data_IF_969610797570
#
_entry.id   IF_969610797570
#
_cell.length_a   1.000
_cell.length_b   1.000
_cell.length_c   1.000
_cell.angle_alpha   90.00
_cell.angle_beta   90.00
_cell.angle_gamma   90.00
#
_symmetry.space_group_name_H-M   'P 1'
#
loop_
_entity.id
_entity.type
_entity.pdbx_description
1 polymer ?
#
# COMPACT_ATOMS: atom_id res chain seq x y z
N UNK A 1 -11.51 38.01 -38.79
CA UNK A 1 -10.15 38.39 -37.13
C UNK A 1 -11.33 38.42 -36.19
N UNK A 2 -10.86 37.75 -35.44
CA UNK A 2 -11.46 37.55 -34.13
C UNK A 2 -11.15 36.74 -33.22
N UNK A 3 -9.79 36.65 -33.30
CA UNK A 3 -9.04 35.12 -32.30
C UNK A 3 -9.11 36.20 -30.65
N UNK A 4 -9.81 35.32 -30.27
CA UNK A 4 -9.73 35.34 -28.58
C UNK A 4 -8.29 34.80 -28.07
N UNK A 5 -7.44 35.96 -27.19
CA UNK A 5 -6.62 35.21 -26.77
C UNK A 5 -6.90 33.75 -26.08
N UNK A 6 -5.67 32.88 -25.81
CA UNK A 6 -5.73 31.23 -26.13
C UNK A 6 -6.07 31.14 -24.42
N UNK A 7 -4.96 32.13 -23.79
CA UNK A 7 -6.13 32.57 -22.08
C UNK A 7 -7.22 33.03 -21.84
N UNK A 8 -7.87 33.30 -22.32
CA UNK A 8 -9.02 33.77 -21.84
C UNK A 8 -10.19 33.23 -22.62
N UNK A 9 -9.77 31.87 -23.38
CA UNK A 9 -10.84 30.56 -23.13
C UNK A 9 -10.95 29.91 -22.28
N UNK A 10 -9.48 29.74 -21.73
CA UNK A 10 -9.22 28.90 -20.71
C UNK A 10 -10.05 29.33 -19.70
N UNK A 11 -9.92 30.68 -19.28
CA UNK A 11 -10.10 31.16 -18.00
C UNK A 11 -11.64 31.10 -18.30
N UNK A 12 -12.31 31.42 -19.55
CA UNK A 12 -13.85 30.65 -19.42
C UNK A 12 -14.36 29.60 -19.54
N UNK A 13 -13.41 28.44 -19.37
CA UNK A 13 -14.14 27.31 -19.62
C UNK A 13 -14.01 26.90 -17.79
N UNK A 14 -12.99 27.66 -17.10
CA UNK A 14 -12.29 27.68 -15.94
C UNK A 14 -13.04 27.99 -15.18
N UNK A 15 -13.98 29.04 -15.24
CA UNK A 15 -14.97 29.64 -14.80
C UNK A 15 -16.74 28.99 -14.52
N UNK A 16 -16.67 28.48 -16.17
CA UNK A 16 -17.84 27.53 -16.13
C UNK A 16 -17.70 25.86 -15.56
N UNK A 17 -16.33 25.81 -15.14
CA UNK A 17 -16.25 24.66 -14.69
C UNK A 17 -16.13 24.65 -12.98
N UNK A 18 -15.97 25.67 -12.14
CA UNK A 18 -16.17 26.07 -10.71
C UNK A 18 -17.73 26.41 -10.60
N UNK A 19 -18.52 27.04 -11.75
CA UNK A 19 -20.04 27.06 -11.94
C UNK A 19 -20.09 25.73 -11.89
N UNK A 20 -19.83 25.02 -12.47
CA UNK A 20 -20.15 23.51 -12.41
C UNK A 20 -20.38 22.60 -11.13
N UNK A 21 -18.95 22.74 -10.73
CA UNK A 21 -18.89 22.23 -9.31
C UNK A 21 -19.41 22.53 -7.92
N UNK A 22 -19.21 23.94 -8.12
CA UNK A 22 -20.30 24.55 -6.90
C UNK A 22 -21.75 24.27 -7.28
N UNK A 23 -22.31 24.12 -8.04
CA UNK A 23 -23.77 23.21 -8.40
C UNK A 23 -23.53 21.73 -8.23
N UNK A 24 -22.63 20.99 -8.08
CA UNK A 24 -22.30 19.51 -7.91
C UNK A 24 -22.11 19.46 -6.30
N UNK A 25 -21.49 20.50 -5.65
CA UNK A 25 -21.24 20.49 -4.16
C UNK A 25 -22.52 21.21 -3.41
N UNK A 26 -23.42 21.55 -4.06
CA UNK A 26 -24.92 22.40 -3.53
C UNK A 26 -26.06 21.11 -3.94
N UNK A 27 -25.63 20.41 -4.79
CA UNK A 27 -26.11 19.03 -4.93
C UNK A 27 -26.17 17.62 -4.06
N UNK A 28 -24.79 17.59 -4.23
CA UNK A 28 -24.28 16.83 -3.19
C UNK A 28 -24.88 16.73 -1.69
N UNK A 29 -25.20 18.38 -1.30
CA UNK A 29 -25.05 18.45 0.40
C UNK A 29 -26.54 18.34 0.80
N UNK A 30 -27.24 19.51 -0.60
CA UNK A 30 -28.78 18.62 -0.60
C UNK A 30 -29.16 17.06 -0.47
N UNK A 31 -28.47 16.25 -0.87
CA UNK A 31 -28.98 14.62 -0.99
C UNK A 31 -28.30 13.95 0.30
N UNK A 32 -27.00 14.86 0.99
CA UNK A 32 -26.84 14.19 1.89
C UNK A 32 -27.51 13.91 2.96
N UNK A 33 -28.46 16.17 2.92
CA UNK A 33 -29.28 16.17 3.92
C UNK A 33 -30.58 15.07 3.75
N UNK A 34 -31.05 14.68 3.01
CA UNK A 34 -32.05 14.13 2.69
C UNK A 34 -32.13 12.28 3.10
N UNK A 35 -30.65 11.94 3.42
CA UNK A 35 -30.38 10.46 4.13
C UNK A 35 -31.30 10.21 5.31
N UNK A 36 -32.99 10.53 5.28
CA UNK A 36 -33.86 9.22 6.09
C UNK A 36 -34.36 8.34 5.41
N UNK A 37 -34.56 7.22 6.06
CA UNK A 37 -34.07 6.07 5.47
C UNK A 37 -35.73 5.91 5.78
N UNK A 38 -36.27 5.92 4.71
CA UNK A 38 -37.60 5.85 4.20
C UNK A 38 -38.22 5.17 3.01
N UNK A 39 -36.84 4.78 1.99
CA UNK A 39 -37.39 4.37 0.71
C UNK A 39 -36.63 3.31 0.25
N UNK A 40 -37.44 2.14 -0.63
CA UNK A 40 -36.95 0.98 -0.94
C UNK A 40 -35.44 0.80 -1.39
N UNK A 41 -35.07 -0.63 -1.52
CA UNK A 41 -33.78 -0.67 -2.30
C UNK A 41 -33.95 -0.64 -3.71
N UNK A 42 -34.46 -0.13 -4.54
CA UNK A 42 -34.65 -0.04 -5.78
C UNK A 42 -34.15 1.68 -5.84
N UNK A 43 -34.81 2.63 -4.96
CA UNK A 43 -34.02 4.07 -4.99
C UNK A 43 -32.65 4.50 -4.89
N UNK A 44 -32.01 3.19 -3.86
CA UNK A 44 -30.90 3.96 -3.40
C UNK A 44 -29.74 3.17 -4.61
N UNK A 45 -30.59 2.32 -5.41
CA UNK A 45 -29.51 1.49 -6.37
C UNK A 45 -29.65 2.46 -7.49
N UNK A 46 -30.70 3.39 -7.84
CA UNK A 46 -31.12 4.36 -8.88
C UNK A 46 -29.79 5.68 -8.20
N UNK A 47 -30.02 5.87 -7.49
CA UNK A 47 -29.16 6.82 -6.68
C UNK A 47 -27.22 6.89 -7.33
N UNK A 48 -27.37 5.47 -6.45
CA UNK A 48 -25.70 5.45 -6.61
C UNK A 48 -25.30 5.24 -8.06
N UNK A 49 -26.33 4.45 -8.97
CA UNK A 49 -26.00 3.99 -10.83
C UNK A 49 -26.13 5.69 -11.23
N UNK A 50 -27.01 6.81 -10.83
CA UNK A 50 -26.77 8.35 -11.18
C UNK A 50 -25.50 9.09 -10.75
N UNK A 51 -25.62 8.53 -9.19
CA UNK A 51 -23.60 9.49 -9.24
C UNK A 51 -22.78 8.92 -10.24
N UNK A 52 -22.70 7.61 -10.54
CA UNK A 52 -21.87 7.27 -11.18
C UNK A 52 -21.78 7.39 -13.05
N UNK A 53 -22.78 8.45 -12.82
CA UNK A 53 -22.95 8.14 -14.33
C UNK A 53 -22.47 9.89 -15.04
N UNK A 54 -23.59 10.29 -13.30
CA UNK A 54 -22.69 12.02 -13.12
C UNK A 54 -21.35 12.35 -13.18
N UNK A 55 -20.94 11.62 -12.52
CA UNK A 55 -18.67 11.46 -12.48
C UNK A 55 -18.72 11.07 -13.65
N UNK A 56 -19.06 9.54 -14.66
CA UNK A 56 -18.79 9.13 -15.36
C UNK A 56 -18.75 10.57 -16.77
N UNK A 57 -20.14 11.23 -16.98
CA UNK A 57 -20.23 12.59 -17.48
C UNK A 57 -19.09 13.95 -17.27
N UNK A 58 -18.86 14.16 -15.83
CA UNK A 58 -17.73 14.98 -15.40
C UNK A 58 -16.37 14.42 -16.45
N UNK A 59 -16.12 13.24 -16.05
CA UNK A 59 -14.87 13.00 -16.55
C UNK A 59 -14.65 12.55 -17.62
N UNK A 60 -15.54 12.80 -18.46
CA UNK A 60 -15.89 12.83 -20.18
C UNK A 60 -15.55 14.14 -20.46
N UNK A 61 -16.10 15.17 -20.16
CA UNK A 61 -16.13 16.23 -20.30
C UNK A 61 -14.56 17.33 -20.20
N UNK A 62 -13.71 16.44 -18.88
CA UNK A 62 -12.69 16.86 -18.63
C UNK A 62 -11.39 15.78 -19.51
N UNK A 63 -10.81 16.27 -20.76
CA UNK A 63 -9.83 15.89 -21.49
C UNK A 63 -9.22 15.56 -20.28
N UNK A 64 -9.01 13.68 -20.23
CA UNK A 64 -8.20 13.76 -19.29
C UNK A 64 -6.80 13.37 -20.20
N UNK A 65 -5.54 14.06 -19.26
CA UNK A 65 -4.02 14.02 -19.56
C UNK A 65 -3.59 12.70 -19.05
N UNK A 66 -3.25 11.94 -19.94
CA UNK A 66 -2.42 10.90 -20.19
C UNK A 66 -1.46 10.42 -19.22
N UNK A 67 -0.85 9.95 -17.70
CA UNK A 67 -0.27 9.94 -17.10
C UNK A 67 1.09 9.79 -18.23
N UNK A 68 2.30 10.75 -18.21
CA UNK A 68 3.07 10.14 -19.70
C UNK A 68 3.66 8.94 -18.93
N UNK A 69 4.06 8.58 -18.00
CA UNK A 69 4.73 7.31 -17.38
C UNK A 69 4.86 6.21 -18.16
N UNK A 70 3.79 5.89 -18.73
CA UNK A 70 4.18 4.89 -19.83
C UNK A 70 4.54 5.31 -21.10
N UNK A 71 4.42 6.28 -21.45
CA UNK A 71 5.21 6.57 -22.57
C UNK A 71 6.72 7.38 -22.53
N UNK A 72 7.20 7.05 -21.29
CA UNK A 72 8.91 7.51 -20.68
C UNK A 72 9.50 6.37 -20.91
N UNK A 73 11.33 6.88 -21.62
CA UNK A 73 12.01 6.07 -21.60
C UNK A 73 12.57 5.03 -20.21
N UNK A 74 12.77 3.98 -20.28
CA UNK A 74 13.66 2.85 -19.18
C UNK A 74 14.09 4.20 -18.18
N UNK A 75 15.05 4.65 -18.57
CA UNK A 75 16.00 5.68 -17.93
C UNK A 75 15.26 6.64 -17.24
N UNK A 76 13.81 7.33 -17.71
CA UNK A 76 13.34 8.28 -17.40
C UNK A 76 11.82 7.80 -16.34
N UNK A 77 11.52 6.27 -16.31
CA UNK A 77 11.07 5.39 -15.29
C UNK A 77 11.40 4.86 -14.08
N UNK A 78 12.70 4.56 -14.63
CA UNK A 78 13.57 4.52 -13.37
C UNK A 78 13.73 5.63 -12.68
N UNK A 79 14.55 6.26 -12.94
CA UNK A 79 14.80 7.93 -12.24
C UNK A 79 13.45 9.07 -11.52
N UNK A 80 12.27 8.30 -11.78
CA UNK A 80 10.84 8.53 -11.21
C UNK A 80 11.10 10.13 -12.62
N UNK A 81 11.51 10.52 -13.18
CA UNK A 81 11.64 12.08 -13.96
C UNK A 81 10.00 12.58 -14.53
N UNK A 82 9.30 11.41 -14.87
CA UNK A 82 8.06 11.67 -15.32
C UNK A 82 7.00 12.22 -14.18
N UNK A 83 7.77 12.19 -12.77
CA UNK A 83 6.76 12.44 -11.78
C UNK A 83 7.21 14.08 -11.24
N UNK A 84 8.15 14.55 -11.55
CA UNK A 84 8.59 15.87 -11.28
C UNK A 84 7.37 16.92 -12.38
N UNK A 85 6.74 16.58 -13.71
CA UNK A 85 6.08 17.44 -14.08
C UNK A 85 4.43 17.25 -13.16
N UNK A 86 4.18 15.97 -12.75
CA UNK A 86 3.12 16.19 -11.61
C UNK A 86 3.49 16.63 -10.69
N UNK A 87 4.14 16.51 -10.27
CA UNK A 87 4.74 17.42 -8.78
C UNK A 87 4.46 19.08 -9.05
N UNK A 88 5.42 19.18 -9.94
CA UNK A 88 5.29 21.18 -10.54
C UNK A 88 3.60 20.99 -10.78
N UNK A 89 3.18 20.72 -11.02
CA UNK A 89 1.97 21.23 -11.57
C UNK A 89 0.89 20.81 -9.76
N UNK A 90 1.28 19.79 -9.51
CA UNK A 90 0.52 19.93 -7.84
C UNK A 90 1.02 20.99 -6.93
N UNK A 91 2.02 21.53 -7.09
CA UNK A 91 3.03 22.25 -6.40
C UNK A 91 2.17 24.26 -6.98
N UNK A 92 1.27 24.25 -8.15
CA UNK A 92 1.08 25.05 -9.03
C UNK A 92 -0.48 25.40 -8.41
N UNK A 93 -1.49 24.16 -9.15
CA UNK A 93 -2.60 23.90 -9.59
C UNK A 93 -3.27 23.33 -8.03
N UNK A 94 -2.67 22.87 -7.08
CA UNK A 94 -3.07 21.77 -6.10
C UNK A 94 -3.30 21.01 -6.60
N UNK A 95 -4.13 20.07 -5.24
CA UNK A 95 -4.24 18.34 -5.50
C UNK A 95 -5.92 18.51 -6.46
N UNK A 96 -6.14 19.36 -7.50
CA UNK A 96 -6.61 19.54 -8.63
C UNK A 96 -5.90 18.85 -9.77
N UNK A 97 -5.42 18.75 -10.11
CA UNK A 97 -4.02 18.60 -11.10
C UNK A 97 -4.56 17.17 -11.13
N UNK A 98 -4.43 16.17 -10.11
CA UNK A 98 -4.59 14.55 -10.20
C UNK A 98 -5.77 14.39 -10.79
N UNK A 99 -7.20 14.78 -10.45
CA UNK A 99 -8.25 14.29 -11.37
C UNK A 99 -8.14 14.37 -12.58
N UNK A 100 -7.39 15.13 -13.18
CA UNK A 100 -7.18 15.38 -14.88
C UNK A 100 -6.28 13.84 -15.41
N UNK A 101 -5.58 13.17 -14.40
CA UNK A 101 -5.08 11.81 -14.83
C UNK A 101 -5.49 10.70 -15.12
N UNK A 102 -5.22 10.19 -15.68
CA UNK A 102 -5.61 9.21 -16.64
C UNK A 102 -4.36 8.03 -16.44
N UNK A 103 -5.32 6.95 -15.93
CA UNK A 103 -4.44 6.01 -15.52
C UNK A 103 -4.12 4.85 -16.79
N UNK A 104 -2.81 3.92 -16.56
CA UNK A 104 -3.01 3.47 -18.25
C UNK A 104 -3.70 2.29 -17.88
N UNK A 105 -4.18 1.17 -19.04
CA UNK A 105 -5.01 0.62 -19.65
C UNK A 105 -4.54 -1.03 -18.71
N UNK A 106 -3.72 -0.49 -18.63
CA UNK A 106 -2.89 -2.18 -17.70
C UNK A 106 -3.23 -1.80 -16.57
N UNK A 107 -2.96 -0.77 -16.05
CA UNK A 107 -3.25 -0.45 -14.31
C UNK A 107 -4.99 -0.39 -13.98
N UNK A 108 -5.91 -0.46 -15.02
CA UNK A 108 -7.30 -0.18 -15.07
C UNK A 108 -7.83 -1.10 -13.78
N UNK A 109 -8.52 -1.41 -13.38
CA UNK A 109 -9.31 -2.13 -12.28
C UNK A 109 -9.72 -3.32 -13.03
N UNK A 110 -10.33 -3.02 -13.92
CA UNK A 110 -11.51 -3.81 -15.06
C UNK A 110 -10.30 -4.95 -15.54
N UNK A 111 -9.57 -4.37 -16.22
CA UNK A 111 -8.71 -5.37 -17.32
C UNK A 111 -7.75 -6.39 -16.11
N UNK A 112 -7.63 -6.02 -14.82
CA UNK A 112 -6.98 -6.66 -13.64
C UNK A 112 -7.85 -7.35 -13.30
N UNK A 113 -9.34 -7.07 -12.70
CA UNK A 113 -10.19 -7.64 -12.48
C UNK A 113 -10.47 -8.94 -13.39
N UNK A 114 -10.53 -8.65 -14.61
CA UNK A 114 -11.08 -9.72 -15.87
C UNK A 114 -9.76 -10.92 -15.69
N UNK A 115 -8.35 -10.26 -15.80
CA UNK A 115 -7.37 -11.00 -15.51
C UNK A 115 -7.16 -11.94 -14.14
N UNK A 116 -7.65 -11.65 -13.29
CA UNK A 116 -7.76 -12.53 -11.89
C UNK A 116 -8.85 -13.60 -12.00
N UNK A 117 -10.46 -13.13 -12.96
CA UNK A 117 -11.37 -13.67 -12.81
C UNK A 117 -11.14 -15.16 -13.66
N UNK A 118 -9.88 -14.81 -15.20
CA UNK A 118 -10.08 -16.24 -15.52
C UNK A 118 -9.25 -16.70 -15.06
N UNK A 119 -8.15 -16.27 -14.48
CA UNK A 119 -7.37 -17.42 -13.92
C UNK A 119 -7.97 -18.02 -12.42
N UNK A 120 -9.15 -17.60 -11.69
CA UNK A 120 -9.95 -17.73 -10.55
C UNK A 120 -10.99 -19.21 -11.56
N UNK A 121 -11.25 -19.50 -12.40
CA UNK A 121 -11.95 -19.77 -13.01
C UNK A 121 -11.13 -21.12 -13.61
N UNK A 122 -9.83 -20.98 -14.39
CA UNK A 122 -9.78 -22.00 -14.12
C UNK A 122 -9.02 -22.76 -13.14
N UNK A 123 -8.72 -22.11 -11.95
CA UNK A 123 -8.22 -23.04 -10.56
C UNK A 123 -9.54 -24.03 -10.14
N UNK A 124 -10.88 -23.11 -10.59
CA UNK A 124 -11.58 -23.93 -9.94
C UNK A 124 -11.99 -25.29 -11.25
N UNK A 125 -12.11 -25.06 -12.51
CA UNK A 125 -11.61 -25.90 -13.24
C UNK A 125 -10.74 -27.19 -13.17
N UNK A 126 -9.64 -26.98 -12.78
CA UNK A 126 -8.54 -28.00 -12.80
C UNK A 126 -8.91 -28.39 -11.09
N UNK A 127 -9.18 -27.99 -10.18
CA UNK A 127 -8.65 -28.72 -8.67
C UNK A 127 -10.56 -28.70 -8.07
N UNK A 128 -11.70 -28.14 -8.96
CA UNK A 128 -12.84 -28.27 -8.23
C UNK A 128 -12.90 -27.38 -7.00
N UNK A 129 -14.39 -26.90 -6.64
CA UNK A 129 -14.60 -26.20 -5.48
C UNK A 129 -14.11 -25.97 -3.92
N UNK A 130 -13.65 -27.48 -4.11
CA UNK A 130 -13.77 -28.09 -2.37
C UNK A 130 -11.62 -27.62 -2.04
N UNK A 131 -10.96 -27.72 -3.27
CA UNK A 131 -9.76 -27.53 -2.94
C UNK A 131 -8.65 -26.27 -3.69
N UNK A 132 -9.76 -25.67 -4.56
CA UNK A 132 -9.72 -24.14 -5.41
C UNK A 132 -8.76 -22.56 -4.05
N UNK A 133 -7.79 -22.87 -4.57
CA UNK A 133 -7.16 -21.44 -3.93
C UNK A 133 -6.84 -20.33 -4.47
N UNK A 134 -7.33 -19.26 -3.78
CA UNK A 134 -7.24 -17.86 -4.16
C UNK A 134 -6.12 -17.25 -4.09
N UNK A 135 -5.28 -17.78 -3.66
CA UNK A 135 -3.74 -17.60 -3.45
C UNK A 135 -2.97 -18.30 -4.43
N UNK A 136 -3.36 -19.45 -4.92
CA UNK A 136 -2.57 -20.08 -6.37
C UNK A 136 -3.38 -19.07 -7.49
N UNK A 137 -4.55 -19.08 -7.84
CA UNK A 137 -5.20 -17.86 -8.74
C UNK A 137 -4.62 -16.98 -8.93
N UNK A 138 -4.08 -16.16 -7.70
CA UNK A 138 -3.26 -14.84 -7.89
C UNK A 138 -2.25 -15.05 -8.32
N UNK A 139 -1.14 -16.26 -7.71
CA UNK A 139 -0.21 -16.29 -8.36
C UNK A 139 -0.06 -16.94 -9.74
N UNK A 140 -0.98 -17.54 -9.95
CA UNK A 140 -0.85 -17.65 -11.64
C UNK A 140 -1.36 -16.89 -12.20
N UNK A 141 -2.18 -15.76 -12.04
CA UNK A 141 -2.66 -14.51 -12.77
C UNK A 141 -1.34 -13.77 -13.02
N UNK A 142 -0.67 -13.46 -12.29
CA UNK A 142 0.69 -12.55 -11.50
C UNK A 142 1.68 -13.27 -12.03
N UNK A 143 2.08 -14.44 -11.68
CA UNK A 143 3.50 -15.10 -12.57
C UNK A 143 4.14 -14.56 -13.28
N UNK A 144 4.07 -13.77 -14.46
CA UNK A 144 5.49 -13.00 -14.90
C UNK A 144 5.77 -11.88 -14.50
N UNK A 145 4.60 -11.04 -14.16
CA UNK A 145 5.17 -9.90 -12.95
C UNK A 145 5.95 -10.62 -12.08
N UNK A 146 5.83 -11.42 -10.91
CA UNK A 146 6.49 -11.76 -10.00
C UNK A 146 7.82 -12.14 -10.77
N UNK A 147 8.24 -12.94 -11.63
CA UNK A 147 9.11 -13.32 -11.97
C UNK A 147 9.78 -12.05 -12.49
N UNK A 148 9.32 -11.39 -13.23
CA UNK A 148 10.40 -9.82 -13.46
C UNK A 148 10.82 -9.27 -12.09
N UNK A 149 9.73 -9.04 -11.23
CA UNK A 149 10.15 -8.34 -10.07
C UNK A 149 11.00 -9.36 -9.23
N UNK A 150 11.10 -10.93 -8.84
CA UNK A 150 11.96 -11.50 -8.45
C UNK A 150 13.72 -11.34 -8.97
N UNK A 151 13.59 -10.88 -10.66
CA UNK A 151 14.90 -11.13 -11.09
C UNK A 151 15.22 -9.70 -10.66
N UNK A 152 14.55 -8.38 -10.74
CA UNK A 152 15.05 -7.10 -10.22
C UNK A 152 15.63 -7.10 -9.04
N UNK A 153 14.95 -7.47 -8.24
CA UNK A 153 15.40 -7.71 -6.60
C UNK A 153 16.77 -8.15 -6.53
N UNK A 154 17.17 -9.68 -7.57
CA UNK A 154 18.39 -10.33 -7.54
C UNK A 154 19.20 -9.64 -8.22
N UNK A 155 19.06 -9.02 -9.19
CA UNK A 155 20.07 -8.03 -9.55
C UNK A 155 20.45 -6.88 -8.50
N UNK A 156 19.51 -5.76 -8.18
CA UNK A 156 19.99 -5.17 -6.86
C UNK A 156 20.84 -5.67 -5.90
N UNK A 157 20.37 -6.93 -5.54
CA UNK A 157 21.36 -7.40 -4.50
C UNK A 157 22.34 -8.10 -4.18
N UNK A 158 22.48 -8.54 -5.53
CA UNK A 158 23.65 -8.79 -5.91
C UNK A 158 24.63 -7.34 -6.39
N UNK A 159 24.59 -6.54 -6.88
CA UNK A 159 24.70 -5.22 -6.96
C UNK A 159 25.51 -4.59 -5.83
N UNK A 160 24.83 -4.75 -4.57
CA UNK A 160 24.68 -4.54 -3.41
C UNK A 160 25.70 -5.64 -2.35
N UNK A 161 25.86 -7.06 -2.95
CA UNK A 161 26.86 -7.39 -2.64
C UNK A 161 28.25 -7.62 -3.13
N UNK A 162 28.16 -7.21 -4.35
CA UNK A 162 29.61 -7.28 -5.17
C UNK A 162 30.43 -5.73 -4.54
N UNK A 163 29.34 -4.82 -4.14
CA UNK A 163 29.74 -3.16 -4.14
C UNK A 163 30.70 -3.52 -2.01
N UNK A 164 29.87 -4.24 -1.32
CA UNK A 164 29.61 -4.12 -0.70
C UNK A 164 31.14 -5.17 0.35
N UNK A 165 31.22 -6.60 -0.64
CA UNK A 165 31.71 -7.51 0.01
C UNK A 165 33.27 -7.74 -0.96
N UNK A 166 33.30 -7.44 -2.31
CA UNK A 166 34.21 -7.47 -3.09
C UNK A 166 35.00 -6.45 -3.56
N UNK A 167 34.42 -5.39 -3.96
CA UNK A 167 34.82 -3.87 -4.55
C UNK A 167 35.74 -3.39 -2.99
N UNK A 168 35.13 -3.54 -2.05
CA UNK A 168 35.49 -2.69 -1.08
C UNK A 168 36.60 -3.15 -0.44
N UNK A 169 36.53 -4.82 -0.33
CA UNK A 169 37.50 -5.83 0.25
C UNK A 169 38.64 -5.46 -1.00
N UNK A 170 38.40 -5.49 -2.08
CA UNK A 170 40.12 -5.27 -3.13
C UNK A 170 40.66 -3.88 -2.75
N UNK A 171 39.82 -3.01 -2.44
CA UNK A 171 39.94 -1.76 -2.07
C UNK A 171 41.14 -1.36 -0.67
N UNK A 172 40.42 -2.11 0.12
CA UNK A 172 41.08 -2.43 1.80
C UNK A 172 42.52 -3.48 1.29
N UNK A 173 42.19 -4.21 1.06
CA UNK A 173 43.78 -4.96 0.36
C UNK A 173 44.50 -3.79 -0.48
N UNK A 174 44.47 -3.32 -1.30
CA UNK A 174 45.04 -2.36 -1.92
C UNK A 174 45.84 -1.42 -1.07
N UNK A 175 44.99 -0.60 -0.04
CA UNK A 175 45.61 0.46 1.04
C UNK A 175 46.00 -0.28 1.44
N UNK A 176 46.10 -1.53 2.22
CA UNK A 176 47.24 -2.42 3.05
C UNK A 176 48.14 -2.57 2.73
N UNK A 177 48.43 -2.55 1.43
CA UNK A 177 49.69 -3.03 0.56
C UNK A 177 50.72 -1.51 0.39
N UNK A 178 52.34 -1.47 0.55
CA UNK A 178 52.64 -0.20 1.01
C UNK A 178 53.38 0.13 -0.51
N UNK A 179 53.27 -0.56 -1.57
CA UNK A 179 53.75 -0.23 -3.14
C UNK A 179 52.61 -0.40 -3.82
N UNK A 180 51.55 0.37 -3.72
CA UNK A 180 50.03 0.02 -4.54
C UNK A 180 49.80 1.11 -4.96
N UNK A 181 50.03 1.10 -6.67
CA UNK A 181 49.89 2.27 -7.55
C UNK A 181 48.33 3.02 -7.22
N UNK A 182 48.39 4.30 -7.13
CA UNK A 182 47.78 5.34 -6.95
C UNK A 182 46.17 5.13 -8.65
N UNK A 183 46.57 4.44 -9.73
CA UNK A 183 45.83 4.48 -10.65
C UNK A 183 44.86 3.12 -10.29
N UNK A 184 45.15 2.02 -9.64
CA UNK A 184 44.36 0.63 -9.53
C UNK A 184 43.42 1.66 -8.18
N UNK A 185 44.09 2.04 -7.50
CA UNK A 185 43.02 2.53 -6.44
C UNK A 185 41.71 3.28 -6.84
N UNK A 186 42.26 3.72 -7.55
CA UNK A 186 41.09 5.65 -8.18
C UNK A 186 39.80 4.60 -9.24
N UNK A 187 40.72 3.25 -9.61
CA UNK A 187 39.35 2.43 -10.27
C UNK A 187 38.69 1.79 -9.41
N UNK A 188 39.17 1.24 -8.55
CA UNK A 188 38.66 0.59 -7.19
C UNK A 188 37.43 1.21 -6.72
N UNK A 189 37.28 2.94 -6.35
CA UNK A 189 37.12 4.22 -5.96
C UNK A 189 35.72 4.31 -7.08
N UNK A 190 36.46 4.58 -8.35
CA UNK A 190 35.13 4.56 -9.35
C UNK A 190 34.39 3.38 -9.84
N UNK A 191 34.70 2.52 -9.85
CA UNK A 191 34.00 1.26 -9.65
C UNK A 191 32.89 0.77 -8.50
N UNK A 192 33.39 1.42 -6.94
CA UNK A 192 32.67 0.95 -5.89
C UNK A 192 31.62 2.43 -6.25
N UNK A 193 31.68 3.55 -6.78
CA UNK A 193 30.73 4.35 -7.35
C UNK A 193 29.75 4.18 -8.16
N UNK A 194 30.29 3.26 -9.19
CA UNK A 194 29.43 3.06 -10.40
C UNK A 194 28.08 2.25 -9.74
N UNK A 195 29.10 1.30 -9.19
CA UNK A 195 28.24 -0.03 -8.58
C UNK A 195 27.19 0.35 -7.13
N UNK A 196 27.45 1.28 -6.58
CA UNK A 196 26.27 1.93 -6.06
C UNK A 196 25.53 2.64 -6.38
N UNK A 197 25.66 3.31 -7.29
CA UNK A 197 24.46 4.17 -8.25
C UNK A 197 24.15 2.74 -9.01
N UNK A 198 24.29 1.82 -9.43
CA UNK A 198 23.75 0.61 -10.37
C UNK A 198 22.87 0.44 -9.52
N UNK A 199 23.33 0.05 -7.88
CA UNK A 199 22.36 -0.90 -7.08
C UNK A 199 21.02 0.13 -6.68
N UNK A 200 21.31 1.86 -6.15
CA UNK A 200 20.55 2.53 -5.90
C UNK A 200 19.35 2.58 -7.29
N UNK A 201 19.62 2.37 -8.39
CA UNK A 201 18.71 2.61 -9.41
C UNK A 201 18.14 1.28 -9.32
N UNK A 202 18.39 0.33 -9.51
CA UNK A 202 17.82 -1.05 -9.62
C UNK A 202 16.80 -0.95 -8.55
N UNK A 203 17.28 -0.73 -7.24
CA UNK A 203 16.52 -0.95 -6.12
C UNK A 203 15.18 0.33 -6.67
N UNK A 204 15.33 1.25 -6.52
CA UNK A 204 14.08 1.95 -6.84
C UNK A 204 13.29 1.63 -8.01
N UNK A 205 13.70 0.53 -8.83
CA UNK A 205 13.13 0.29 -9.72
C UNK A 205 12.38 -1.06 -9.56
N UNK A 206 12.84 -1.80 -8.57
CA UNK A 206 12.17 -3.15 -7.80
C UNK A 206 11.02 -2.37 -7.08
N UNK A 207 11.58 -1.39 -6.45
CA UNK A 207 10.33 -0.94 -5.38
C UNK A 207 9.29 -0.47 -6.31
N UNK A 208 9.67 0.75 -7.52
CA UNK A 208 8.60 0.73 -8.43
C UNK A 208 7.34 -0.17 -9.29
N UNK A 209 8.06 -1.23 -9.45
CA UNK A 209 7.22 -2.91 -9.89
C UNK A 209 6.65 -3.13 -9.03
N UNK A 210 7.32 -3.52 -7.40
CA UNK A 210 6.48 -4.10 -6.78
C UNK A 210 5.27 -3.28 -6.26
N UNK A 211 5.29 -1.94 -6.18
CA UNK A 211 4.82 -0.76 -5.83
C UNK A 211 3.29 -0.98 -6.87
N UNK A 212 3.23 -1.20 -8.11
CA UNK A 212 2.66 -1.36 -9.28
C UNK A 212 1.83 -2.63 -9.41
N UNK A 213 2.79 -3.60 -9.02
CA UNK A 213 2.02 -5.25 -9.17
C UNK A 213 1.35 -5.23 -7.63
N UNK A 214 1.89 -4.36 -6.71
CA UNK A 214 0.42 -4.81 -5.28
C UNK A 214 -0.89 -3.78 -6.04
N UNK A 215 -0.25 -2.98 -6.39
CA UNK A 215 -1.90 -2.23 -6.46
C UNK A 215 -2.26 -3.08 -7.72
N UNK A 216 -2.14 -2.69 -8.68
CA UNK A 216 -3.20 -4.10 -9.56
C UNK A 216 -3.42 -5.31 -9.06
N UNK A 217 -2.70 -6.10 -8.22
CA UNK A 217 -3.02 -7.17 -7.62
C UNK A 217 -4.50 -6.74 -6.14
N UNK A 218 -4.40 -5.91 -5.52
CA UNK A 218 -5.31 -5.40 -4.68
C UNK A 218 -6.76 -5.27 -4.97
N UNK A 219 -6.61 -4.33 -6.36
CA UNK A 219 -7.53 -3.85 -7.65
C UNK A 219 -8.19 -5.00 -7.92
N UNK A 220 -7.34 -5.88 -8.57
CA UNK A 220 -8.12 -7.22 -9.07
C UNK A 220 -8.75 -7.99 -7.60
N UNK A 221 -8.03 -8.26 -6.16
CA UNK A 221 -8.97 -9.13 -5.65
C UNK A 221 -9.87 -7.92 -5.05
N UNK A 222 -10.27 -7.26 -4.59
CA UNK A 222 -11.54 -6.62 -4.11
C UNK A 222 -12.09 -6.20 -5.35
N UNK A 223 -11.80 -6.17 -6.62
CA UNK A 223 -12.56 -5.91 -7.55
C UNK A 223 -13.83 -7.41 -7.56
N UNK A 224 -12.96 -8.36 -8.05
CA UNK A 224 -13.42 -9.78 -7.84
C UNK A 224 -14.13 -9.59 -6.82
N UNK A 225 -13.90 -9.95 -5.40
CA UNK A 225 -14.96 -9.94 -3.94
C UNK A 225 -16.33 -8.41 -4.37
N UNK A 226 -16.05 -7.59 -4.73
CA UNK A 226 -16.92 -7.02 -5.10
C UNK A 226 -18.11 -7.79 -5.93
N UNK A 227 -17.70 -8.04 -7.08
CA UNK A 227 -18.41 -8.72 -8.28
C UNK A 227 -18.77 -10.27 -7.47
N UNK A 228 -18.27 -10.96 -6.74
CA UNK A 228 -18.77 -11.77 -5.96
C UNK A 228 -20.13 -11.19 -4.91
N UNK A 229 -19.87 -10.38 -4.15
CA UNK A 229 -20.92 -9.97 -3.05
C UNK A 229 -22.19 -9.42 -3.80
N UNK A 230 -22.22 -8.62 -5.13
CA UNK A 230 -23.22 -8.04 -5.77
C UNK A 230 -23.99 -9.81 -6.74
N UNK A 231 -23.24 -10.45 -6.52
CA UNK A 231 -23.85 -11.91 -7.45
C UNK A 231 -24.26 -13.00 -6.35
N UNK A 232 -24.31 -12.49 -5.03
CA UNK A 232 -24.42 -13.48 -3.90
C UNK A 232 -25.76 -12.65 -3.76
N UNK A 233 -27.27 -13.97 -3.69
CA UNK A 233 -28.16 -13.66 -2.91
C UNK A 233 -28.66 -13.24 -1.45
N UNK A 234 -27.71 -13.79 -0.63
CA UNK A 234 -27.55 -13.39 0.71
C UNK A 234 -26.23 -13.79 0.73
N UNK A 235 -25.48 -12.90 2.08
CA UNK A 235 -24.50 -12.29 2.90
C UNK A 235 -24.80 -13.81 4.10
N UNK A 236 -25.42 -14.63 4.43
CA UNK A 236 -25.46 -15.48 5.55
C UNK A 236 -25.36 -15.53 6.83
N UNK A 237 -23.99 -15.76 7.10
CA UNK A 237 -23.64 -15.22 8.51
C UNK A 237 -22.86 -14.09 8.77
N UNK A 238 -22.42 -13.78 7.47
CA UNK A 238 -21.11 -12.49 7.40
C UNK A 238 -21.72 -11.06 7.92
N UNK A 239 -21.58 -10.53 8.56
CA UNK A 239 -22.18 -8.58 8.81
C UNK A 239 -21.36 -7.97 8.00
N UNK A 240 -22.08 -7.03 7.71
CA UNK A 240 -21.48 -5.72 6.77
C UNK A 240 -20.06 -5.20 7.57
N UNK A 241 -19.88 -4.76 8.56
CA UNK A 241 -18.85 -4.81 9.28
C UNK A 241 -17.46 -5.92 8.65
N UNK A 242 -17.73 -7.27 8.95
CA UNK A 242 -16.78 -7.80 8.45
C UNK A 242 -16.28 -7.67 6.65
N UNK A 243 -17.50 -7.34 5.50
CA UNK A 243 -16.77 -6.95 4.66
C UNK A 243 -16.42 -5.64 4.20
N UNK A 244 -16.67 -4.97 5.15
CA UNK A 244 -15.83 -3.48 5.28
C UNK A 244 -14.50 -3.93 5.99
N UNK A 245 -13.95 -4.70 6.81
CA UNK A 245 -13.03 -5.11 6.91
C UNK A 245 -12.09 -5.56 5.92
N UNK A 246 -12.84 -6.90 5.04
CA UNK A 246 -12.37 -7.37 4.50
C UNK A 246 -11.43 -6.42 3.15
N UNK A 247 -12.71 -5.27 2.53
CA UNK A 247 -12.43 -4.45 1.75
C UNK A 247 -11.01 -3.37 2.09
N UNK A 248 -10.82 -3.18 3.36
CA UNK A 248 -9.72 -2.10 3.89
C UNK A 248 -8.92 -2.93 4.59
N UNK A 249 -9.10 -3.67 5.70
CA UNK A 249 -7.41 -4.11 6.31
C UNK A 249 -6.93 -5.66 5.65
N UNK A 250 -7.83 -6.53 5.10
CA UNK A 250 -7.75 -7.52 4.58
C UNK A 250 -6.94 -7.55 2.76
N UNK A 251 -7.78 -6.31 2.16
CA UNK A 251 -7.19 -5.39 0.54
C UNK A 251 -5.93 -5.17 1.22
N UNK A 252 -5.38 -4.31 2.67
CA UNK A 252 -4.21 -3.93 2.32
C UNK A 252 -2.90 -5.19 2.72
N UNK A 253 -3.09 -5.90 2.92
CA UNK A 253 -2.60 -7.14 3.71
C UNK A 253 -2.25 -8.26 2.24
N UNK A 254 -3.08 -8.13 1.27
CA UNK A 254 -3.30 -8.56 -0.07
C UNK A 254 -2.07 -7.41 -0.63
N UNK A 255 -2.47 -6.33 -0.88
CA UNK A 255 -1.24 -5.17 -1.01
C UNK A 255 0.03 -5.45 -0.96
N UNK A 256 0.28 -5.71 0.59
CA UNK A 256 1.27 -5.87 0.99
C UNK A 256 2.57 -7.07 1.04
N UNK A 257 1.46 -7.98 0.98
CA UNK A 257 2.12 -9.52 0.57
C UNK A 257 2.39 -9.51 -0.87
N UNK A 258 1.62 -8.76 -1.89
CA UNK A 258 2.23 -9.10 -3.22
C UNK A 258 3.62 -7.79 -3.37
N UNK A 259 3.59 -6.44 -2.25
CA UNK A 259 5.08 -5.66 -2.77
C UNK A 259 6.09 -6.58 -1.92
N UNK A 260 5.92 -6.81 -0.82
CA UNK A 260 7.06 -7.61 -0.18
C UNK A 260 7.09 -8.80 -0.86
N UNK A 261 6.17 -9.98 -1.15
CA UNK A 261 6.44 -11.41 -1.40
C UNK A 261 7.81 -11.25 -2.56
N UNK A 262 8.43 -10.73 -3.56
CA UNK A 262 9.70 -10.42 -4.22
C UNK A 262 10.69 -11.04 -3.35
N UNK A 263 10.74 -9.90 -2.16
CA UNK A 263 11.30 -9.93 -1.07
C UNK A 263 11.71 -11.79 -0.72
N UNK A 264 10.88 -11.84 -0.44
CA UNK A 264 10.90 -13.30 0.34
C UNK A 264 10.82 -14.55 -0.48
N UNK A 265 11.20 -14.75 -1.61
CA UNK A 265 11.84 -15.25 -2.85
C UNK A 265 12.97 -15.17 -3.12
N UNK A 266 13.71 -13.85 -3.03
CA UNK A 266 14.97 -13.40 -3.36
C UNK A 266 15.89 -13.57 -2.16
N UNK A 267 15.46 -13.52 -0.85
CA UNK A 267 16.29 -13.29 0.14
C UNK A 267 16.76 -14.31 0.72
N UNK A 268 16.58 -15.56 0.38
CA UNK A 268 16.82 -17.02 0.52
C UNK A 268 18.29 -17.20 -0.47
N UNK A 269 18.28 -16.77 -2.05
CA UNK A 269 19.38 -16.83 -2.93
C UNK A 269 20.63 -16.07 -2.55
N UNK A 270 20.13 -14.50 -1.64
CA UNK A 270 21.35 -13.88 -1.47
C UNK A 270 21.51 -13.91 0.04
N UNK A 271 20.93 -14.73 0.70
CA UNK A 271 21.52 -15.52 1.86
C UNK A 271 22.83 -16.49 1.83
N UNK A 272 22.30 -17.63 0.74
CA UNK A 272 23.08 -17.94 0.78
C UNK A 272 24.70 -18.00 0.14
N UNK A 273 24.35 -17.09 -1.11
CA UNK A 273 25.41 -16.78 -1.41
C UNK A 273 26.71 -15.47 -0.47
N UNK A 274 26.01 -15.18 0.89
CA UNK A 274 26.63 -14.65 1.75
C UNK A 274 26.72 -15.62 2.62
N UNK A 275 26.15 -16.59 3.14
CA UNK A 275 27.14 -17.31 3.71
C UNK A 275 28.12 -18.19 3.21
N UNK A 276 28.34 -18.77 2.03
CA UNK A 276 29.19 -19.34 0.85
C UNK A 276 30.50 -18.22 1.16
N UNK A 277 30.42 -16.97 1.19
CA UNK A 277 31.47 -16.34 0.69
C UNK A 277 32.40 -16.10 2.30
N UNK A 278 30.83 -15.70 3.23
CA UNK A 278 31.71 -15.68 4.36
C UNK A 278 32.67 -16.93 5.07
N UNK A 279 32.05 -17.76 4.74
CA UNK A 279 32.98 -19.41 4.79
C UNK A 279 33.94 -19.64 3.87
N UNK A 280 34.41 -18.84 2.83
CA UNK A 280 35.46 -19.22 1.86
C UNK A 280 36.16 -17.82 3.00
N UNK A 281 35.75 -16.84 3.20
CA UNK A 281 36.90 -16.19 3.56
C UNK A 281 37.26 -15.96 4.74
N UNK A 282 36.64 -16.44 6.04
CA UNK A 282 37.20 -16.52 7.37
C UNK A 282 37.03 -17.81 7.47
N UNK A 283 36.77 -19.09 7.09
CA UNK A 283 37.33 -20.50 7.18
C UNK A 283 36.09 -21.05 8.24
N UNK A 284 36.82 -21.95 9.03
CA UNK A 284 35.33 -22.44 10.36
C UNK A 284 35.37 -21.47 11.50
N UNK A 285 35.89 -19.88 11.95
CA UNK A 285 35.54 -19.03 12.21
C UNK A 285 34.38 -18.36 11.62
N UNK A 286 34.13 -18.62 10.55
CA UNK A 286 32.67 -17.79 9.76
C UNK A 286 31.77 -18.65 10.13
N UNK A 287 31.57 -19.85 11.10
CA UNK A 287 30.23 -20.98 11.27
C UNK A 287 29.74 -20.11 12.84
N UNK A 288 31.12 -19.45 13.42
CA UNK A 288 30.14 -18.61 14.55
C UNK A 288 29.49 -17.46 14.55
N UNK A 289 29.58 -16.94 13.40
CA UNK A 289 28.96 -15.79 12.65
C UNK A 289 27.46 -15.98 12.56
N UNK A 290 27.21 -17.50 11.67
CA UNK A 290 26.93 -17.80 10.92
C UNK A 290 25.59 -18.40 12.05
N UNK A 291 25.78 -18.85 13.35
CA UNK A 291 25.09 -19.66 14.71
C UNK A 291 24.65 -18.34 15.44
N UNK A 292 25.47 -17.22 15.53
CA UNK A 292 25.34 -16.08 16.10
C UNK A 292 23.85 -15.37 15.29
N UNK A 293 24.13 -15.30 14.06
CA UNK A 293 22.72 -14.98 13.13
C UNK A 293 21.70 -15.35 12.84
N UNK A 294 21.25 -17.04 13.25
CA UNK A 294 20.86 -17.87 13.30
C UNK A 294 19.94 -17.47 14.94
N UNK A 295 20.68 -17.11 15.67
CA UNK A 295 20.01 -17.39 17.38
C UNK A 295 19.84 -16.28 17.07
N UNK A 296 20.25 -14.71 17.22
CA UNK A 296 19.16 -13.72 16.52
C UNK A 296 18.07 -13.73 16.52
N UNK A 297 17.93 -14.33 15.06
CA UNK A 297 16.92 -14.73 13.95
C UNK A 297 15.69 -15.34 14.84
N UNK A 298 16.14 -16.35 15.79
CA UNK A 298 15.55 -17.00 16.94
C UNK A 298 14.82 -15.91 17.83
N UNK A 299 15.87 -15.54 18.40
CA UNK A 299 14.93 -14.26 19.58
C UNK A 299 14.09 -13.29 18.94
N UNK A 300 14.42 -12.88 18.06
CA UNK A 300 13.59 -11.90 17.27
C UNK A 300 12.24 -12.44 17.02
N UNK A 301 12.29 -14.09 16.56
CA UNK A 301 10.93 -14.80 16.38
C UNK A 301 10.23 -14.76 17.70
N UNK A 302 10.94 -15.31 18.88
CA UNK A 302 10.11 -15.33 20.35
C UNK A 302 9.51 -13.63 20.45
N UNK A 303 10.21 -12.49 20.59
CA UNK A 303 9.99 -11.53 20.04
C UNK A 303 8.78 -11.01 19.68
N UNK A 304 8.94 -11.39 18.32
CA UNK A 304 7.62 -11.58 17.57
C UNK A 304 6.42 -11.89 18.17
N UNK A 305 6.22 -12.91 18.37
CA UNK A 305 5.29 -13.79 19.48
C UNK A 305 4.44 -13.60 20.36
N UNK A 306 5.61 -12.75 21.21
CA UNK A 306 5.22 -11.97 22.96
C UNK A 306 4.55 -10.48 21.94
N UNK A 307 4.96 -9.95 21.05
CA UNK A 307 4.21 -8.69 20.14
C UNK A 307 2.75 -9.58 19.87
N UNK A 308 3.21 -10.19 18.99
CA UNK A 308 1.72 -10.52 18.90
C UNK A 308 0.64 -11.24 19.96
N UNK A 309 1.28 -11.63 20.99
CA UNK A 309 0.02 -11.73 21.96
C UNK A 309 -0.39 -10.43 22.35
N UNK A 310 0.71 -9.60 23.14
CA UNK A 310 0.04 -8.56 23.78
C UNK A 310 -0.83 -7.62 22.68
N UNK A 311 -0.72 -7.70 21.09
CA UNK A 311 -1.87 -6.95 20.03
C UNK A 311 -2.76 -7.58 20.49
N UNK A 312 -2.65 -8.74 20.64
CA UNK A 312 -4.70 -9.72 20.42
C UNK A 312 -5.00 -8.96 21.74
N UNK A 313 -3.99 -9.06 22.78
CA UNK A 313 -4.78 -8.84 23.83
C UNK A 313 -5.42 -7.29 24.02
N UNK A 314 -4.35 -6.48 23.63
CA UNK A 314 -4.79 -4.86 23.68
C UNK A 314 -5.97 -4.85 22.59
N UNK A 315 -5.68 -5.64 21.84
CA UNK A 315 -7.24 -5.30 20.78
C UNK A 315 -8.45 -5.35 21.44
N UNK A 316 -8.56 -6.71 22.10
CA UNK A 316 -9.81 -7.34 22.99
C UNK A 316 -9.64 -6.03 24.04
N UNK A 317 -9.26 -5.91 24.55
CA UNK A 317 -9.14 -4.70 25.74
C UNK A 317 -9.95 -3.65 25.21
N UNK A 318 -9.62 -3.17 23.87
CA UNK A 318 -9.55 -2.04 23.37
C UNK A 318 -11.37 -2.12 22.84
N UNK A 319 -11.74 -3.07 22.27
CA UNK A 319 -12.98 -3.67 21.86
C UNK A 319 -13.95 -3.51 22.84
N UNK A 320 -13.73 -3.80 24.14
CA UNK A 320 -14.51 -4.02 25.19
C UNK A 320 -15.13 -2.03 25.73
N UNK A 321 -13.93 -1.73 25.91
CA UNK A 321 -14.16 -0.36 25.92
C UNK A 321 -15.28 0.79 25.03
N UNK A 322 -14.68 0.10 23.60
CA UNK A 322 -15.38 1.07 22.72
C UNK A 322 -17.02 0.40 22.75
N UNK A 323 -17.17 -0.89 23.19
CA UNK A 323 -18.75 -1.63 23.68
C UNK A 323 -19.31 -0.49 24.55
N UNK A 324 -18.37 -0.17 25.55
CA UNK A 324 -19.14 0.53 26.64
C UNK A 324 -19.35 1.36 26.63
N UNK A 325 -17.98 2.36 25.95
CA UNK A 325 -18.25 3.89 25.26
C UNK A 325 -19.84 3.85 24.54
N UNK A 326 -20.08 2.76 23.73
CA UNK A 326 -21.11 2.82 22.45
C UNK A 326 -22.71 2.74 23.65
N UNK A 327 -22.34 1.87 24.73
CA UNK A 327 -23.80 1.81 25.66
C UNK A 327 -23.77 3.09 26.17
N UNK A 328 -22.93 3.95 26.60
CA UNK A 328 -23.28 5.21 27.62
C UNK A 328 -23.43 5.89 26.68
N UNK A 329 -23.02 6.24 25.39
CA UNK A 329 -23.44 7.14 24.26
C UNK A 329 -25.19 7.05 24.34
N UNK A 330 -25.34 5.50 24.39
CA UNK A 330 -26.84 5.35 23.71
C UNK A 330 -27.82 5.67 24.89
N UNK A 331 -27.17 5.49 26.33
CA UNK A 331 -28.10 5.79 27.40
C UNK A 331 -27.87 7.24 27.43
N UNK A 332 -27.21 7.79 27.33
CA UNK A 332 -26.93 9.70 27.35
C UNK A 332 -27.95 10.11 26.42
N UNK A 333 -28.10 9.53 25.10
CA UNK A 333 -29.29 9.99 24.32
C UNK A 333 -30.41 9.42 25.04
N UNK A 334 -30.51 8.88 25.49
CA UNK A 334 -32.28 8.64 26.22
C UNK A 334 -32.45 9.62 27.38
N UNK A 335 -31.49 9.52 28.12
CA UNK A 335 -31.19 10.48 29.42
C UNK A 335 -31.55 11.86 29.43
N UNK A 336 -30.95 12.50 28.06
CA UNK A 336 -31.14 13.74 27.49
C UNK A 336 -32.21 13.84 27.20
N UNK A 337 -33.25 13.02 26.10
CA UNK A 337 -34.42 12.67 25.84
C UNK A 337 -35.82 12.80 26.94
N UNK A 338 -35.01 12.38 28.06
CA UNK A 338 -35.65 12.14 29.57
C UNK A 338 -35.54 13.10 30.65
N UNK A 339 -34.80 14.43 30.07
CA UNK A 339 -34.75 16.15 30.75
C UNK A 339 -34.57 16.00 32.02
N UNK A 340 -33.39 15.20 32.87
CA UNK A 340 -32.89 14.95 33.69
C UNK A 340 -31.17 15.30 33.53
N UNK A 341 -31.10 16.86 34.28
CA UNK A 341 -29.71 17.40 34.45
C UNK A 341 -28.97 16.68 35.18
N UNK A 342 -28.89 16.15 36.55
CA UNK A 342 -28.36 15.22 37.63
C UNK A 342 -27.44 14.20 37.59
N UNK A 343 -27.93 13.57 35.96
CA UNK A 343 -27.23 12.13 35.84
C UNK A 343 -25.53 12.26 34.76
N UNK A 344 -25.92 13.60 34.19
CA UNK A 344 -24.70 13.72 33.32
C UNK A 344 -23.31 13.95 33.90
N UNK A 345 -23.45 14.34 35.22
CA UNK A 345 -22.08 14.43 35.61
C UNK A 345 -21.18 12.74 36.35
N UNK A 346 -22.25 11.88 36.51
CA UNK A 346 -21.51 10.70 36.60
C UNK A 346 -21.21 9.86 35.41
N UNK A 347 -21.87 10.35 34.45
CA UNK A 347 -21.88 9.84 32.81
C UNK A 347 -19.96 10.56 32.63
N UNK A 348 -20.21 12.05 32.81
CA UNK A 348 -18.75 12.39 32.48
C UNK A 348 -17.46 11.97 33.35
N UNK A 349 -18.16 11.79 34.34
CA UNK A 349 -16.66 11.13 35.50
C UNK A 349 -16.10 9.77 34.92
N UNK A 350 -17.25 8.35 34.31
CA UNK A 350 -16.99 7.49 33.84
C UNK A 350 -16.10 7.82 32.49
N UNK A 351 -16.77 8.27 32.00
CA UNK A 351 -15.90 8.77 30.68
C UNK A 351 -14.45 8.92 30.49
N UNK A 352 -14.46 10.29 31.28
CA UNK A 352 -12.94 10.87 31.74
C UNK A 352 -12.09 10.04 32.79
N UNK A 353 -12.58 8.40 33.62
CA UNK A 353 -12.08 7.72 33.92
C UNK A 353 -11.59 6.51 33.00
N UNK A 354 -12.51 6.37 32.16
CA UNK A 354 -12.39 5.21 31.03
C UNK A 354 -11.49 5.88 29.41
N UNK A 355 -11.17 7.19 30.40
CA UNK A 355 -10.04 7.88 29.30
C UNK A 355 -8.84 8.24 29.63
N UNK A 356 -8.15 8.17 30.91
CA UNK A 356 -7.72 8.40 31.66
C UNK A 356 -6.82 6.69 31.28
N UNK A 357 -7.38 5.83 31.38
CA UNK A 357 -6.85 4.46 31.20
C UNK A 357 -6.90 4.06 29.73
N UNK A 358 -6.58 5.14 28.92
CA UNK A 358 -6.11 4.82 27.27
C UNK A 358 -4.84 5.57 27.16
N UNK A 359 -4.56 6.57 28.18
CA UNK A 359 -3.42 7.13 28.14
C UNK A 359 -2.12 5.93 28.55
N UNK A 360 -2.55 5.87 29.22
CA UNK A 360 -1.03 4.60 29.92
C UNK A 360 -1.16 3.74 29.24
N UNK A 361 -2.31 2.88 28.57
CA UNK A 361 -2.38 1.66 27.48
C UNK A 361 -1.69 1.53 26.32
N UNK A 362 -1.75 3.30 25.51
CA UNK A 362 -1.01 3.67 24.51
C UNK A 362 -0.11 4.29 24.24
N UNK A 363 0.55 5.08 25.93
CA UNK A 363 1.45 5.13 26.42
C UNK A 363 2.85 3.89 26.21
N UNK A 364 2.05 3.21 26.82
CA UNK A 364 2.84 1.58 27.12
C UNK A 364 2.85 0.87 25.68
N UNK A 365 2.24 0.79 25.01
CA UNK A 365 2.14 0.19 23.61
C UNK A 365 3.10 1.12 22.65
N UNK A 366 3.10 2.33 22.82
CA UNK A 366 3.77 3.33 22.08
C UNK A 366 5.31 3.22 22.31
N UNK A 367 5.74 3.30 23.72
CA UNK A 367 6.73 3.67 24.30
C UNK A 367 7.66 1.95 23.88
N UNK A 368 6.65 1.00 24.56
CA UNK A 368 7.17 -0.63 23.97
C UNK A 368 7.55 -0.90 22.38
N UNK A 369 6.71 0.03 21.63
CA UNK A 369 6.87 -0.46 19.88
C UNK A 369 7.98 0.44 19.52
N UNK A 370 7.94 1.52 20.22
CA UNK A 370 9.39 2.94 19.65
C UNK A 370 10.93 2.26 19.68
N UNK A 371 10.73 1.83 20.94
CA UNK A 371 12.17 1.17 22.10
C UNK A 371 12.32 0.37 21.36
N UNK A 372 11.30 -0.71 20.71
CA UNK A 372 11.67 -1.84 19.82
C UNK A 372 12.16 -1.89 18.75
N UNK A 373 11.47 -0.83 17.62
CA UNK A 373 11.31 -0.63 16.33
C UNK A 373 12.73 0.48 15.95
N UNK A 374 13.20 1.34 16.65
CA UNK A 374 14.07 2.72 16.61
C UNK A 374 14.95 1.92 17.20
N UNK A 375 15.53 0.79 17.90
CA UNK A 375 17.06 0.46 18.10
C UNK A 375 17.32 -1.03 16.94
#
# INVERSE_FOLDING_TARGET
>A
MNGRPKGERKEAEEIRLEKGMALLENSLTQEEFQLRPRSGRGTMARSISQSIETQKQITRDLKPQKIRASEASLLSRASFWWMGSIMASLYRDGVRCLFYLSWNKEDEADANVSRLEASWDEELRSRGSGEASLARAMISAYRSSLLRAVVVICVTLSFSFIGSACILRLLLDHISDSQSDTRTGIIFVVSLIVCELLRSFTFSLAWSHNYLNGMRGRAAAMGLLYKKILRLRSLKDKKIGELVNMFSHDGQRVFEAMVNGPFVVGGPFIFLAGLVYLCVLMGAWGMVGIGTYIAVFVIIKFLTDGIEHFRKLAIHLTGQRVALMTEVLTCMKLIKMNGSSSVVVVVVVVVVVAAATVVVVVVVVVVVVVVVVVQ
#
